data_IF_376880381271
#
_entry.id   IF_376880381271
#
_cell.length_a   1.000
_cell.length_b   1.000
_cell.length_c   1.000
_cell.angle_alpha   90.00
_cell.angle_beta   90.00
_cell.angle_gamma   90.00
#
_symmetry.space_group_name_H-M   'P 1'
#
loop_
_entity.id
_entity.type
_entity.pdbx_description
1 polymer ?
#
# COMPACT_ATOMS: atom_id res chain seq x y z
N UNK A 1 -16.67 -1.86 15.32
CA UNK A 1 -15.47 -1.90 14.12
C UNK A 1 -15.69 -0.80 13.78
N UNK A 2 -14.52 -0.23 13.00
CA UNK A 2 -14.41 0.86 12.45
C UNK A 2 -15.21 0.27 10.93
N UNK A 3 -15.82 1.45 10.37
CA UNK A 3 -16.61 0.74 8.98
C UNK A 3 -16.07 1.71 7.44
N UNK A 4 -15.85 0.86 6.52
CA UNK A 4 -15.30 1.31 5.11
C UNK A 4 -15.60 2.69 5.39
N UNK A 5 -16.67 3.32 4.96
CA UNK A 5 -16.87 4.81 4.89
C UNK A 5 -16.45 5.92 6.52
N UNK A 6 -16.33 5.61 7.38
CA UNK A 6 -16.27 5.73 8.49
C UNK A 6 -14.31 6.29 8.39
N UNK A 7 -13.54 4.95 7.86
CA UNK A 7 -11.97 5.31 7.30
C UNK A 7 -12.02 6.15 6.53
N UNK A 8 -12.92 5.72 5.22
CA UNK A 8 -13.06 6.75 3.46
C UNK A 8 -12.89 8.21 4.10
N UNK A 9 -13.93 8.71 5.44
CA UNK A 9 -14.43 9.63 5.69
C UNK A 9 -12.85 10.63 6.47
N UNK A 10 -11.91 9.56 7.41
CA UNK A 10 -10.86 9.94 7.68
C UNK A 10 -9.89 10.32 6.72
N UNK A 11 -9.91 9.21 6.14
CA UNK A 11 -8.56 9.74 4.44
C UNK A 11 -8.84 11.06 4.20
N UNK A 12 -10.15 11.14 3.47
CA UNK A 12 -10.37 12.06 2.66
C UNK A 12 -10.17 13.39 3.98
N UNK A 13 -10.19 13.52 4.94
CA UNK A 13 -10.28 14.55 5.79
C UNK A 13 -8.40 14.93 6.21
N UNK A 14 -7.93 13.96 6.05
CA UNK A 14 -5.86 14.21 5.92
C UNK A 14 -5.44 14.40 4.69
N UNK A 15 -6.11 14.24 3.81
CA UNK A 15 -5.52 14.55 2.57
C UNK A 15 -5.67 15.82 2.13
N UNK A 16 -6.44 16.74 2.73
CA UNK A 16 -6.77 18.16 3.08
C UNK A 16 -6.04 18.74 3.54
N UNK A 17 -5.28 18.12 4.70
CA UNK A 17 -4.36 18.51 5.83
C UNK A 17 -3.10 19.70 4.96
N UNK A 18 -2.73 20.84 4.58
CA UNK A 18 -1.60 20.80 3.83
C UNK A 18 -0.65 20.39 4.91
N UNK A 19 0.50 19.93 3.51
CA UNK A 19 1.46 19.76 4.08
C UNK A 19 1.40 17.96 4.08
N UNK A 20 0.75 16.89 4.43
CA UNK A 20 0.04 15.59 4.50
C UNK A 20 0.73 15.01 3.21
N UNK A 21 0.43 15.75 1.94
CA UNK A 21 0.53 15.11 0.22
C UNK A 21 2.20 15.32 -0.08
N UNK A 22 2.76 15.94 0.96
CA UNK A 22 4.34 16.48 0.76
C UNK A 22 5.11 15.28 -0.07
N UNK A 23 4.58 14.41 1.69
CA UNK A 23 5.90 13.21 1.09
C UNK A 23 5.23 11.58 0.47
N UNK A 24 6.17 11.20 0.01
CA UNK A 24 5.14 10.01 -0.79
C UNK A 24 6.48 8.85 -0.97
N UNK A 25 6.08 7.81 0.79
CA UNK A 25 7.32 7.21 0.68
C UNK A 25 8.23 6.02 -0.16
N UNK A 26 6.32 5.64 -0.70
CA UNK A 26 6.84 4.15 -1.54
C UNK A 26 7.58 4.89 -2.97
N UNK A 27 7.13 5.87 -3.46
CA UNK A 27 7.91 6.44 -4.70
C UNK A 27 9.62 6.55 -4.55
N UNK A 28 9.85 6.74 -3.07
CA UNK A 28 11.63 6.56 -2.95
C UNK A 28 11.97 5.04 -3.09
N UNK A 29 11.18 4.33 -3.10
CA UNK A 29 11.30 2.40 -2.67
C UNK A 29 10.93 1.79 -4.58
N UNK A 30 10.57 2.65 -5.21
CA UNK A 30 10.58 2.03 -6.72
C UNK A 30 11.69 1.57 -7.08
N UNK A 31 12.87 2.20 -7.17
CA UNK A 31 13.53 1.34 -7.09
C UNK A 31 14.12 0.14 -7.00
N UNK A 32 13.97 -0.10 -5.34
CA UNK A 32 14.15 -0.97 -4.79
C UNK A 32 13.39 -2.72 -5.33
N UNK A 33 11.79 -2.36 -5.69
CA UNK A 33 11.03 -2.93 -5.94
C UNK A 33 11.37 -3.43 -7.39
N UNK A 34 12.07 -2.65 -8.22
CA UNK A 34 12.30 -3.02 -9.92
C UNK A 34 13.88 -3.67 -9.45
N UNK A 35 14.17 -3.59 -8.85
CA UNK A 35 15.82 -4.53 -8.20
C UNK A 35 15.42 -5.99 -7.93
N UNK A 36 14.72 -6.19 -6.97
CA UNK A 36 14.62 -7.03 -6.38
C UNK A 36 13.52 -7.85 -7.05
N UNK A 37 12.64 -7.95 -7.79
CA UNK A 37 11.56 -8.23 -8.35
C UNK A 37 11.70 -8.42 -9.55
N UNK A 38 10.96 -10.04 -9.68
CA UNK A 38 11.47 -10.87 -11.18
C UNK A 38 10.26 -10.35 -12.21
N UNK A 39 9.84 -8.93 -12.31
CA UNK A 39 9.10 -8.59 -13.35
C UNK A 39 9.90 -8.14 -14.79
N UNK A 40 8.31 -8.36 -15.78
CA UNK A 40 8.55 -8.27 -17.24
C UNK A 40 7.50 -6.58 -17.41
N UNK A 41 8.18 -6.50 -18.51
CA UNK A 41 7.51 -5.30 -19.46
C UNK A 41 6.32 -5.39 -19.94
N UNK A 42 5.19 -4.74 -19.35
CA UNK A 42 3.92 -4.92 -20.07
C UNK A 42 2.93 -5.87 -18.74
N UNK A 43 3.71 -6.04 -17.46
CA UNK A 43 2.68 -6.93 -16.42
C UNK A 43 2.05 -6.16 -15.93
N UNK A 44 0.73 -6.50 -15.33
CA UNK A 44 0.21 -5.73 -14.49
C UNK A 44 0.63 -5.26 -12.97
N UNK A 45 0.53 -4.58 -12.46
CA UNK A 45 0.90 -3.98 -11.09
C UNK A 45 -0.57 -3.02 -10.99
N UNK A 46 -0.88 -3.54 -9.64
CA UNK A 46 -1.90 -2.64 -8.57
C UNK A 46 -1.10 -2.19 -6.92
N UNK A 47 -1.26 -0.54 -7.41
CA UNK A 47 -0.55 0.07 -6.41
C UNK A 47 -1.48 0.62 -5.48
N UNK A 48 -1.31 -0.35 -4.15
CA UNK A 48 -2.65 -0.86 -2.98
C UNK A 48 -2.67 0.46 -2.06
N UNK A 49 -3.43 1.58 -1.93
CA UNK A 49 -3.26 2.52 -0.86
C UNK A 49 -2.31 3.92 -1.32
N UNK A 50 -2.65 3.51 -3.11
CA UNK A 50 -1.52 4.90 -4.05
C UNK A 50 -1.41 5.86 -3.34
N UNK A 51 -1.72 6.97 -2.15
CA UNK A 51 -2.25 8.11 -1.71
C UNK A 51 -2.44 8.78 -2.83
N UNK A 52 -1.04 9.70 -3.49
CA UNK A 52 -0.44 10.79 -4.16
C UNK A 52 -0.78 9.93 -5.83
N UNK A 53 -0.20 8.64 -5.72
CA UNK A 53 -0.01 8.00 -6.91
C UNK A 53 1.52 8.46 -7.71
N UNK A 54 2.27 8.46 -6.89
CA UNK A 54 3.22 9.22 -7.23
C UNK A 54 4.17 7.64 -7.74
N UNK A 55 4.02 7.00 -6.86
CA UNK A 55 5.12 5.48 -6.82
C UNK A 55 4.50 4.57 -8.54
N UNK A 56 3.27 4.53 -8.33
CA UNK A 56 2.53 4.05 -9.60
C UNK A 56 2.75 4.66 -11.10
N UNK A 57 3.08 5.79 -10.53
CA UNK A 57 3.37 6.10 -11.96
C UNK A 57 4.93 6.52 -12.21
N UNK A 58 5.74 6.26 -11.47
CA UNK A 58 7.30 5.83 -11.80
C UNK A 58 6.99 4.18 -12.10
N UNK A 59 6.62 4.06 -11.28
CA UNK A 59 6.21 1.98 -12.07
C UNK A 59 5.87 2.11 -13.34
N UNK A 60 5.02 2.46 -13.63
CA UNK A 60 4.35 2.89 -15.16
C UNK A 60 5.12 3.37 -15.95
N UNK A 61 6.39 4.18 -15.71
CA UNK A 61 7.52 4.78 -16.61
C UNK A 61 8.70 3.38 -16.34
N UNK A 62 8.77 2.62 -15.75
CA UNK A 62 9.42 1.45 -15.88
C UNK A 62 9.31 0.62 -16.90
N UNK A 63 7.28 0.28 -17.11
CA UNK A 63 7.23 -0.03 -18.55
C UNK A 63 6.02 -1.33 -17.58
N UNK A 64 5.99 -1.09 -16.53
CA UNK A 64 5.09 -2.15 -15.60
C UNK A 64 3.30 -0.91 -16.27
N UNK A 65 2.10 -2.16 -16.54
CA UNK A 65 0.91 -1.69 -17.29
C UNK A 65 0.17 -1.14 -15.33
N UNK A 66 0.03 -0.47 -14.70
CA UNK A 66 -0.09 0.07 -13.57
C UNK A 66 -1.94 0.69 -13.33
N UNK A 67 -2.23 0.29 -12.32
CA UNK A 67 -3.70 0.46 -11.54
C UNK A 67 -3.68 1.06 -10.22
N UNK A 68 -4.12 2.27 -10.18
CA UNK A 68 -3.71 2.83 -9.00
C UNK A 68 -5.27 2.39 -7.63
N UNK A 69 -4.96 2.06 -6.71
CA UNK A 69 -6.13 2.05 -5.32
C UNK A 69 -5.96 2.59 -4.56
N UNK A 70 -7.23 3.40 -3.99
CA UNK A 70 -7.04 4.08 -2.45
C UNK A 70 -8.90 4.33 -2.24
N UNK A 71 -8.68 4.03 -0.93
CA UNK A 71 -9.96 4.56 -0.31
C UNK A 71 -10.37 5.42 -0.07
N UNK A 72 -9.16 6.08 -0.95
CA UNK A 72 -10.34 7.73 -1.44
C UNK A 72 -9.45 8.61 -2.40
N UNK A 73 -10.47 8.98 -3.65
CA UNK A 73 -9.59 9.48 -4.92
C UNK A 73 -9.40 11.19 -4.71
N UNK A 74 -9.30 11.46 -3.56
CA UNK A 74 -9.00 13.10 -2.93
C UNK A 74 -7.51 13.13 -2.78
N UNK A 75 -6.83 11.35 -2.73
CA UNK A 75 -5.66 11.37 -2.05
C UNK A 75 -4.48 11.63 -3.30
N UNK A 76 -5.12 11.19 -4.10
CA UNK A 76 -4.15 11.81 -5.47
C UNK A 76 -3.94 12.90 -6.28
N UNK A 77 -2.84 13.48 -6.40
CA UNK A 77 -1.98 14.51 -7.30
C UNK A 77 -3.60 14.61 -8.12
N UNK A 78 -3.42 16.26 -7.93
CA UNK A 78 -4.13 16.82 -9.18
C UNK A 78 -4.00 16.39 -10.77
N UNK A 79 -2.72 16.04 -10.61
CA UNK A 79 -2.75 15.53 -12.33
C UNK A 79 -3.01 14.10 -12.52
N UNK A 80 -3.35 13.41 -11.95
CA UNK A 80 -3.61 11.88 -11.95
C UNK A 80 -5.11 11.75 -11.57
N UNK A 81 -5.82 12.75 -11.12
CA UNK A 81 -6.93 13.20 -10.67
C UNK A 81 -7.94 13.21 -12.36
N UNK A 82 -7.16 13.56 -13.30
CA UNK A 82 -7.79 14.04 -14.24
C UNK A 82 -7.93 12.54 -15.00
N UNK A 83 -7.77 11.42 -14.39
CA UNK A 83 -8.02 10.16 -15.34
C UNK A 83 -6.36 9.57 -16.42
N UNK A 84 -5.08 10.05 -16.11
CA UNK A 84 -4.09 10.09 -16.39
C UNK A 84 -3.99 8.45 -16.49
N UNK A 85 -4.12 7.75 -15.39
CA UNK A 85 -3.88 6.29 -14.42
C UNK A 85 -5.13 5.76 -14.16
N UNK A 86 -5.40 4.54 -14.74
CA UNK A 86 -6.62 3.90 -14.10
C UNK A 86 -6.70 4.27 -12.36
N UNK A 87 -7.37 4.43 -12.15
CA UNK A 87 -7.88 4.23 -10.30
C UNK A 87 -9.82 3.55 -10.25
N UNK A 88 -9.17 2.42 -9.16
CA UNK A 88 -10.55 1.90 -8.18
C UNK A 88 -10.52 2.42 -7.07
N UNK A 89 -11.49 3.08 -6.58
CA UNK A 89 -11.67 3.12 -5.20
C UNK A 89 -12.07 2.25 -4.82
N UNK A 90 -11.52 2.09 -3.37
CA UNK A 90 -11.81 0.66 -2.72
C UNK A 90 -11.63 0.11 -1.30
N UNK A 91 -11.96 -0.28 -0.70
CA UNK A 91 -11.41 -0.65 1.29
C UNK A 91 -10.88 -1.74 0.91
N UNK A 92 -9.69 -1.71 1.42
CA UNK A 92 -8.82 -3.26 1.49
C UNK A 92 -9.54 -4.63 2.26
N UNK A 93 -10.14 -4.24 3.50
CA UNK A 93 -10.82 -5.28 3.76
C UNK A 93 -12.21 -5.76 3.85
N UNK A 94 -12.75 -4.97 2.50
CA UNK A 94 -13.73 -5.53 1.23
C UNK A 94 -13.14 -6.53 0.46
N UNK A 95 -14.13 -7.71 0.43
CA UNK A 95 -13.90 -9.11 -0.61
C UNK A 95 -13.27 -8.22 -2.30
N UNK A 96 -12.45 -8.42 -3.18
CA UNK A 96 -12.28 -7.92 -4.43
C UNK A 96 -12.33 -9.13 -5.14
N UNK A 97 -12.07 -9.06 -6.61
CA UNK A 97 -12.19 -10.15 -7.28
C UNK A 97 -11.03 -9.60 -8.41
N UNK A 98 -10.19 -8.44 -8.14
CA UNK A 98 -9.16 -8.17 -8.62
C UNK A 98 -7.97 -9.25 -9.21
N UNK A 99 -7.39 -8.91 -9.85
CA UNK A 99 -6.13 -9.77 -10.61
C UNK A 99 -5.30 -8.81 -10.75
N UNK A 100 -3.99 -9.18 -10.34
CA UNK A 100 -3.11 -8.52 -10.96
C UNK A 100 -1.53 -9.51 -10.80
N UNK A 101 -0.60 -9.11 -11.84
CA UNK A 101 0.78 -9.75 -11.66
C UNK A 101 1.40 -9.41 -10.51
N UNK A 102 1.41 -8.08 -10.16
CA UNK A 102 1.77 -7.70 -9.01
C UNK A 102 1.22 -6.87 -8.04
N UNK A 103 1.24 -6.98 -6.54
CA UNK A 103 1.30 -5.65 -5.62
C UNK A 103 1.92 -4.64 -5.46
N UNK A 104 1.80 -4.11 -5.00
CA UNK A 104 2.46 -2.53 -4.33
C UNK A 104 2.26 -1.72 -3.35
N UNK A 105 2.34 -2.18 -2.27
CA UNK A 105 2.00 -1.52 -0.78
C UNK A 105 3.15 -1.31 0.04
N UNK A 106 2.50 0.00 -0.02
CA UNK A 106 3.84 0.92 0.78
C UNK A 106 3.08 2.15 1.65
N UNK A 107 3.65 1.96 3.20
CA UNK A 107 2.88 2.93 4.21
C UNK A 107 1.48 2.97 3.88
N UNK A 108 0.66 1.11 3.70
CA UNK A 108 -0.61 1.30 4.33
C UNK A 108 -1.15 0.39 5.68
N UNK A 109 0.13 -0.86 5.49
CA UNK A 109 -0.69 -1.81 6.65
C UNK A 109 -0.79 -1.40 8.16
N UNK A 110 0.13 -0.47 8.50
CA UNK A 110 -0.02 0.03 9.79
C UNK A 110 -0.69 1.14 10.30
N UNK A 111 -1.45 1.31 8.97
CA UNK A 111 -2.96 2.23 9.26
C UNK A 111 -3.90 1.28 9.22
N UNK A 112 -4.07 0.40 9.11
CA UNK A 112 -5.00 -0.48 8.88
C UNK A 112 -5.66 -1.46 10.56
N UNK A 113 -6.86 -1.12 10.82
CA UNK A 113 -7.32 -1.35 12.23
C UNK A 113 -7.11 -2.73 12.50
N UNK A 114 -6.42 -3.07 13.66
CA UNK A 114 -5.92 -5.00 14.10
C UNK A 114 -7.10 -5.21 13.80
N UNK A 115 -8.27 -5.20 13.73
CA UNK A 115 -9.48 -6.24 13.35
C UNK A 115 -9.69 -6.83 12.53
N UNK A 116 -8.67 -6.03 11.34
CA UNK A 116 -8.98 -6.09 9.50
C UNK A 116 -8.05 -6.24 9.31
N UNK A 117 -6.59 -6.86 9.64
CA UNK A 117 -5.50 -7.15 9.15
C UNK A 117 -5.43 -8.70 8.56
N UNK A 118 -5.87 -9.68 8.91
CA UNK A 118 -6.07 -10.46 8.41
C UNK A 118 -6.90 -10.48 7.32
N UNK A 119 -7.92 -9.88 6.98
CA UNK A 119 -8.49 -9.69 5.68
C UNK A 119 -8.07 -8.72 4.68
N UNK A 120 -7.09 -8.00 5.19
CA UNK A 120 -6.56 -7.43 4.08
C UNK A 120 -5.35 -8.46 4.10
N UNK A 121 -4.87 -8.98 4.43
CA UNK A 121 -3.74 -9.47 3.76
C UNK A 121 -4.21 -10.70 2.73
N UNK A 122 -5.37 -11.50 3.33
CA UNK A 122 -6.06 -12.48 2.17
C UNK A 122 -5.93 -11.79 0.94
N UNK A 123 -6.80 -10.73 0.89
CA UNK A 123 -7.38 -9.58 -0.25
C UNK A 123 -6.06 -9.44 -1.12
N UNK A 124 -4.71 -8.87 -0.44
CA UNK A 124 -4.03 -8.74 -1.21
C UNK A 124 -3.57 -9.88 -1.98
N UNK A 125 -3.06 -11.22 -1.01
CA UNK A 125 -2.85 -12.38 -1.64
C UNK A 125 -3.78 -13.26 -2.36
N UNK A 126 -5.07 -12.47 -2.29
CA UNK A 126 -5.75 -12.95 -3.92
C UNK A 126 -5.72 -11.80 -5.09
N UNK A 127 -5.30 -10.98 -4.73
CA UNK A 127 -5.09 -9.88 -5.89
C UNK A 127 -3.85 -10.16 -7.04
N UNK A 128 -2.43 -10.17 -5.87
CA UNK A 128 -0.84 -10.14 -6.18
C UNK A 128 -0.51 -11.75 -6.57
N UNK A 129 -0.85 -11.99 -8.13
CA UNK A 129 -0.69 -13.68 -8.31
C UNK A 129 0.29 -14.03 -8.19
N UNK A 130 1.58 -12.86 -8.72
CA UNK A 130 3.23 -13.07 -8.63
C UNK A 130 4.32 -13.03 -7.42
N UNK A 131 3.47 -11.66 -6.68
CA UNK A 131 4.22 -11.34 -5.09
C UNK A 131 3.41 -10.06 -5.24
N UNK A 132 3.95 -9.57 -4.09
CA UNK A 132 3.95 -8.22 -3.78
C UNK A 132 5.02 -7.38 -2.58
N UNK A 133 5.12 -6.22 -2.94
CA UNK A 133 5.96 -5.46 -2.52
C UNK A 133 5.60 -4.86 -1.24
N UNK A 134 5.85 -4.56 -0.40
CA UNK A 134 5.25 -4.00 0.73
C UNK A 134 6.31 -3.31 1.63
N UNK A 135 6.15 -1.86 1.91
CA UNK A 135 6.39 -1.47 3.03
C UNK A 135 5.79 -0.68 4.35
N UNK A 136 6.10 -0.75 5.62
CA UNK A 136 5.30 -0.84 6.64
C UNK A 136 6.36 -0.07 7.91
N UNK A 137 5.61 0.75 8.42
CA UNK A 137 6.21 1.88 9.58
C UNK A 137 6.02 1.44 10.66
N UNK A 138 6.86 0.84 11.36
CA UNK A 138 7.21 -0.02 12.72
C UNK A 138 6.81 0.67 14.10
N UNK A 139 6.42 2.41 14.09
CA UNK A 139 6.55 3.77 14.66
C UNK A 139 4.93 4.26 14.75
N UNK A 140 4.75 5.00 16.04
CA UNK A 140 3.19 5.82 15.41
C UNK A 140 3.90 7.25 15.03
N UNK A 141 2.69 8.02 14.48
CA UNK A 141 2.75 8.90 13.26
C UNK A 141 2.66 9.97 13.89
N UNK A 142 2.22 11.46 13.76
CA UNK A 142 1.64 12.25 15.02
C UNK A 142 0.61 13.42 13.40
N UNK A 143 0.91 12.84 12.30
CA UNK A 143 -0.17 13.67 11.42
C UNK A 143 -1.86 13.32 11.68
N UNK A 144 -2.18 12.22 12.26
CA UNK A 144 -3.45 12.31 12.64
C UNK A 144 -4.38 13.67 13.52
N UNK A 145 -3.18 13.50 14.26
CA UNK A 145 -3.99 14.79 15.51
C UNK A 145 -3.87 15.98 15.28
N UNK A 146 -4.36 16.10 13.49
CA UNK A 146 -4.29 17.42 13.35
C UNK A 146 -5.85 17.44 12.78
N UNK A 147 -6.11 16.17 12.85
CA UNK A 147 -8.16 15.90 12.55
C UNK A 147 -8.51 15.33 13.58
N UNK A 148 -7.89 15.10 14.94
CA UNK A 148 -8.70 14.30 15.84
C UNK A 148 -8.30 12.97 15.58
N UNK A 149 -7.30 12.64 14.90
CA UNK A 149 -7.63 10.54 14.64
C UNK A 149 -6.15 10.21 14.74
N UNK A 150 -6.16 8.88 14.69
CA UNK A 150 -5.11 8.24 14.63
C UNK A 150 -4.67 7.33 13.39
N UNK A 151 -3.56 7.60 12.81
CA UNK A 151 -3.03 7.13 11.24
C UNK A 151 -2.79 5.67 11.67
N UNK A 152 -2.03 5.51 12.31
CA UNK A 152 -0.77 3.79 12.28
C UNK A 152 -1.76 3.33 13.32
N UNK A 153 -2.74 2.42 12.94
CA UNK A 153 -3.90 1.71 14.03
C UNK A 153 -2.77 0.24 14.53
N UNK A 154 -2.42 -0.44 13.84
CA UNK A 154 -1.55 -1.50 14.01
C UNK A 154 0.41 -1.25 13.82
N UNK A 155 0.60 -1.40 15.21
CA UNK A 155 1.96 -0.61 15.35
C UNK A 155 2.80 -2.14 16.48
N UNK A 156 3.43 -2.88 15.36
CA UNK A 156 4.10 -4.22 15.64
C UNK A 156 5.04 -4.19 15.48
N UNK A 157 6.18 -5.08 15.68
CA UNK A 157 7.59 -5.48 15.66
C UNK A 157 7.51 -6.25 13.74
N UNK A 158 8.70 -6.13 13.24
CA UNK A 158 9.24 -6.02 11.93
C UNK A 158 8.69 -7.56 12.48
N UNK A 159 9.08 -8.68 13.05
CA UNK A 159 9.00 -10.21 13.46
C UNK A 159 7.52 -10.66 13.37
N UNK A 160 6.45 -10.05 13.98
CA UNK A 160 5.00 -9.94 14.27
C UNK A 160 4.84 -9.92 12.63
N UNK A 161 5.02 -9.06 11.76
CA UNK A 161 4.24 -8.76 10.66
C UNK A 161 4.72 -9.48 9.46
N UNK A 162 6.46 -10.13 9.88
CA UNK A 162 6.54 -11.49 8.67
C UNK A 162 6.13 -12.45 9.42
N UNK A 163 5.69 -13.31 10.65
CA UNK A 163 4.74 -13.84 10.95
C UNK A 163 3.34 -13.70 10.25
N UNK A 164 2.82 -12.71 10.25
CA UNK A 164 1.80 -12.71 9.48
C UNK A 164 2.04 -12.39 7.70
N UNK A 165 2.60 -12.12 7.36
CA UNK A 165 2.92 -12.49 5.60
C UNK A 165 3.11 -13.71 5.48
N UNK A 166 4.25 -14.40 6.11
CA UNK A 166 4.78 -15.87 5.46
C UNK A 166 3.64 -16.79 6.00
N UNK A 167 2.02 -16.29 6.55
CA UNK A 167 1.15 -17.63 6.48
C UNK A 167 0.85 -17.46 5.00
N UNK A 168 0.89 -16.52 3.80
CA UNK A 168 0.18 -16.21 2.93
C UNK A 168 1.41 -16.50 1.55
N UNK A 169 2.29 -15.78 2.07
CA UNK A 169 3.05 -15.88 0.78
C UNK A 169 4.62 -16.18 1.34
N UNK A 170 5.43 -17.17 0.27
CA UNK A 170 7.01 -17.49 0.90
C UNK A 170 7.50 -15.73 0.70
N UNK A 171 8.21 -15.40 1.71
CA UNK A 171 9.33 -14.31 1.76
C UNK A 171 10.05 -14.39 0.64
N UNK A 172 10.51 -13.99 0.08
CA UNK A 172 11.97 -13.87 -0.96
C UNK A 172 13.09 -12.68 -0.28
N UNK A 173 12.78 -11.63 -0.38
CA UNK A 173 13.49 -10.77 0.33
C UNK A 173 12.97 -9.96 1.07
N UNK A 174 13.95 -9.51 2.24
CA UNK A 174 13.29 -8.43 3.41
C UNK A 174 14.74 -7.82 3.81
N UNK A 175 14.36 -6.51 4.39
CA UNK A 175 15.18 -5.74 5.06
C UNK A 175 14.39 -4.90 5.90
N UNK A 176 15.21 -4.52 7.40
CA UNK A 176 14.84 -3.53 7.60
C UNK A 176 15.48 -1.98 8.06
N UNK A 177 14.57 -1.29 7.36
CA UNK A 177 15.86 0.17 7.57
C UNK A 177 16.38 0.75 8.43
N UNK A 178 17.26 1.57 8.45
CA UNK A 178 17.56 2.12 9.89
C UNK A 178 16.67 3.05 10.49
N UNK A 179 15.62 3.22 9.91
CA UNK A 179 14.24 4.13 10.47
C UNK A 179 12.98 3.33 10.38
N UNK A 180 12.81 2.22 11.00
CA UNK A 180 12.75 1.47 11.26
C UNK A 180 11.34 1.04 10.36
N UNK A 181 11.71 0.79 9.30
CA UNK A 181 10.69 0.38 8.23
C UNK A 181 11.11 -1.05 7.71
N UNK A 182 9.64 -1.92 8.32
CA UNK A 182 10.17 -3.17 7.31
C UNK A 182 9.47 -2.86 5.66
N UNK A 183 10.91 -3.51 5.09
CA UNK A 183 10.56 -3.70 3.61
C UNK A 183 10.66 -5.34 3.25
N UNK A 184 9.07 -5.88 2.61
CA UNK A 184 9.25 -7.25 2.27
C UNK A 184 8.90 -7.29 0.33
N UNK A 185 9.75 -8.20 -0.08
CA UNK A 185 9.36 -8.78 -1.02
C UNK A 185 8.89 -10.88 -0.84
N UNK A 186 7.56 -10.30 -1.47
CA UNK A 186 7.20 -12.05 -1.62
C UNK A 186 7.06 -12.61 -2.85
N UNK A 187 7.20 -13.74 -3.09
CA UNK A 187 6.78 -14.47 -3.90
C UNK A 187 5.18 -14.76 -4.49
N UNK A 188 5.02 -15.70 -4.91
CA UNK A 188 3.07 -16.01 -5.42
C UNK A 188 2.91 -16.67 -4.07
N UNK A 189 1.65 -16.27 -3.87
CA UNK A 189 0.57 -16.93 -2.75
C UNK A 189 0.92 -18.31 -2.90
N UNK A 190 0.12 -19.14 -1.47
CA UNK A 190 0.52 -20.81 -1.11
C UNK A 190 -1.03 -20.99 -2.05
#
# INVERSE_FOLDING_TARGET
>A
MITPEQEQDKYRRIWEVPGYRVKSPGELLVPTFLQHAEWDKGETLIDLGCGSGRAGFELSKAGLNVTLLDITRNALDVSFRKGQMPFIQHCLWEPTTLRFDWGYCSDVLEHIPPEHVDAVLDNIAHIGMWGVFMQIALWPEGWGAKIGETLHLTINSARWWLDQIDKRWPIEWQETSEDDRLIVLTGAPW
#
